data_IF_109440275843
#
_entry.id   IF_109440275843
#
_cell.length_a   1.000
_cell.length_b   1.000
_cell.length_c   1.000
_cell.angle_alpha   90.00
_cell.angle_beta   90.00
_cell.angle_gamma   90.00
#
_symmetry.space_group_name_H-M   'P 1'
#
loop_
_entity.id
_entity.type
_entity.pdbx_description
1 polymer ?
#
# COMPACT_ATOMS: atom_id res chain seq x y z
N UNK A 1 -13.22 13.72 18.87
CA UNK A 1 -11.99 13.03 19.23
C UNK A 1 -11.33 13.20 17.65
N UNK A 2 -10.35 13.58 17.29
CA UNK A 2 -9.61 13.92 15.66
C UNK A 2 -9.36 12.78 15.52
N UNK A 3 -9.66 12.39 13.84
CA UNK A 3 -9.16 11.36 13.24
C UNK A 3 -7.89 11.27 12.74
N UNK A 4 -7.30 10.30 13.91
CA UNK A 4 -5.43 10.03 13.87
C UNK A 4 -6.09 8.84 12.66
N UNK A 5 -5.63 9.30 11.02
CA UNK A 5 -5.22 8.16 10.33
C UNK A 5 -5.11 9.11 9.27
N UNK A 6 -3.90 9.47 9.12
CA UNK A 6 -3.50 10.60 8.22
C UNK A 6 -2.54 9.36 7.45
N UNK A 7 -3.04 8.55 6.31
CA UNK A 7 -2.49 7.84 4.83
C UNK A 7 -1.98 8.57 4.49
N UNK A 8 -0.62 8.90 5.04
CA UNK A 8 -0.24 10.41 4.61
C UNK A 8 0.01 10.89 3.09
N UNK A 9 -0.44 10.30 1.84
CA UNK A 9 -1.17 10.54 0.89
C UNK A 9 -2.41 11.58 1.18
N UNK A 10 -2.81 12.71 0.17
CA UNK A 10 -3.40 13.77 0.42
C UNK A 10 -3.65 14.04 -0.73
N UNK A 11 -3.71 13.58 -1.84
CA UNK A 11 -3.94 13.46 -3.36
C UNK A 11 -3.65 12.75 -4.12
N UNK A 12 -4.68 12.54 -5.07
CA UNK A 12 -4.30 11.53 -6.59
C UNK A 12 -2.79 12.01 -6.84
N UNK A 13 -2.37 13.28 -7.27
CA UNK A 13 -0.96 13.74 -7.22
C UNK A 13 -0.20 13.26 -6.76
N UNK A 14 -0.03 13.14 -5.34
CA UNK A 14 0.90 12.59 -4.44
C UNK A 14 1.30 11.12 -4.44
N UNK A 15 -0.08 10.63 -4.73
CA UNK A 15 -0.02 9.10 -5.12
C UNK A 15 0.57 8.80 -6.20
N UNK A 16 0.13 9.25 -7.59
CA UNK A 16 0.91 9.03 -8.77
C UNK A 16 2.50 9.03 -8.96
N UNK A 17 2.72 10.32 -8.12
CA UNK A 17 4.40 10.99 -7.41
C UNK A 17 5.00 9.72 -6.85
N UNK A 18 4.53 9.18 -5.85
CA UNK A 18 4.70 7.86 -5.17
C UNK A 18 5.20 6.60 -6.28
N UNK A 19 3.99 6.31 -6.79
CA UNK A 19 3.58 5.28 -8.00
C UNK A 19 5.13 5.62 -8.76
N UNK A 20 4.92 6.38 -9.34
CA UNK A 20 6.01 7.09 -10.33
C UNK A 20 7.32 6.68 -10.15
N UNK A 21 7.62 7.07 -8.59
CA UNK A 21 9.47 6.47 -7.82
C UNK A 21 9.28 5.33 -7.57
N UNK A 22 8.11 4.77 -7.41
CA UNK A 22 8.20 3.43 -6.77
C UNK A 22 8.64 1.96 -8.43
N UNK A 23 7.72 3.35 -9.26
CA UNK A 23 8.02 2.30 -10.95
C UNK A 23 9.50 2.64 -11.01
N UNK A 24 10.22 3.69 -11.25
CA UNK A 24 11.14 3.87 -12.14
C UNK A 24 12.54 3.78 -10.99
N UNK A 25 12.73 3.99 -10.07
CA UNK A 25 13.60 4.13 -8.93
C UNK A 25 13.83 2.89 -7.64
N UNK A 26 12.58 2.31 -7.84
CA UNK A 26 12.70 1.77 -6.84
C UNK A 26 12.26 1.72 -5.51
N UNK A 27 11.96 3.15 -4.96
CA UNK A 27 12.09 3.84 -4.08
C UNK A 27 11.55 3.54 -2.72
N UNK A 28 12.49 3.11 -1.52
CA UNK A 28 11.71 2.47 -0.46
C UNK A 28 10.87 3.02 0.22
N UNK A 29 11.20 4.30 -0.13
CA UNK A 29 10.24 5.39 0.65
C UNK A 29 8.79 6.01 0.04
N UNK A 30 8.62 5.67 -1.14
CA UNK A 30 7.72 5.86 -2.01
C UNK A 30 6.74 4.20 -1.72
N UNK A 31 7.17 2.81 -1.81
CA UNK A 31 7.25 1.48 -1.12
C UNK A 31 5.96 2.04 0.26
N UNK A 32 7.27 2.64 1.24
CA UNK A 32 6.60 2.18 2.37
C UNK A 32 5.26 3.37 2.39
N UNK A 33 5.33 4.46 1.92
CA UNK A 33 4.10 5.44 1.84
C UNK A 33 3.07 4.89 1.17
N UNK A 34 3.30 4.09 0.14
CA UNK A 34 2.12 3.45 -0.62
C UNK A 34 1.67 2.16 0.30
N UNK A 35 2.48 1.00 0.60
CA UNK A 35 1.59 0.10 1.96
C UNK A 35 1.32 1.05 2.99
N UNK A 36 1.72 1.56 3.43
CA UNK A 36 1.35 2.55 4.74
C UNK A 36 -0.23 3.09 4.43
N UNK A 37 -0.55 3.75 2.76
CA UNK A 37 -1.76 4.29 2.80
C UNK A 37 -2.77 3.02 2.79
N UNK A 38 -2.37 1.42 2.01
CA UNK A 38 -2.97 0.39 2.25
C UNK A 38 -3.49 -0.19 3.25
N UNK A 39 -2.73 0.21 4.08
CA UNK A 39 -2.31 -0.46 5.55
C UNK A 39 -3.90 -0.76 6.21
N UNK A 40 -4.57 0.06 6.51
CA UNK A 40 -6.11 0.07 6.58
C UNK A 40 -6.91 -0.70 6.00
N UNK A 41 -7.26 -1.09 4.92
CA UNK A 41 -7.84 -1.61 4.15
C UNK A 41 -7.32 -2.84 4.26
N UNK A 42 -6.22 -3.03 4.22
CA UNK A 42 -5.40 -4.72 4.46
C UNK A 42 -6.07 -5.51 5.33
N UNK A 43 -5.88 -4.11 6.54
CA UNK A 43 -6.16 -4.75 8.35
C UNK A 43 -7.79 -5.22 8.31
N UNK A 44 -8.65 -4.43 7.31
CA UNK A 44 -10.30 -4.75 7.12
C UNK A 44 -10.26 -6.02 6.10
N UNK A 45 -9.43 -5.93 5.34
CA UNK A 45 -9.52 -7.08 4.42
C UNK A 45 -8.95 -8.69 5.52
N UNK A 46 -8.35 -8.67 6.04
CA UNK A 46 -8.60 -10.07 7.32
C UNK A 46 -9.39 -10.62 7.61
N UNK A 47 -10.15 -9.62 8.35
CA UNK A 47 -11.21 -10.61 8.85
C UNK A 47 -12.38 -11.36 7.95
N UNK A 48 -11.98 -11.04 6.76
CA UNK A 48 -13.26 -11.99 5.55
C UNK A 48 -12.10 -13.38 4.89
N UNK A 49 -10.75 -12.99 5.44
CA UNK A 49 -9.94 -13.98 4.82
C UNK A 49 -9.78 -15.19 5.97
N UNK A 50 -9.77 -16.69 5.03
CA UNK A 50 -9.93 -17.73 6.29
C UNK A 50 -8.06 -18.25 6.38
N UNK A 51 -7.37 -16.80 7.04
CA UNK A 51 -5.89 -17.66 6.92
C UNK A 51 -4.93 -16.50 8.25
N UNK A 52 -4.56 -16.81 8.84
CA UNK A 52 -3.87 -15.40 9.97
C UNK A 52 -3.23 -14.56 9.44
N UNK A 53 -4.08 -13.95 10.53
CA UNK A 53 -4.04 -12.30 10.31
C UNK A 53 -2.63 -11.59 9.91
N UNK A 54 -1.66 -12.23 10.30
CA UNK A 54 -0.17 -12.01 9.96
C UNK A 54 0.08 -12.44 8.36
N UNK A 55 -0.18 -13.22 8.13
CA UNK A 55 0.28 -14.18 6.83
C UNK A 55 -1.06 -13.65 5.95
N UNK A 56 -1.76 -13.17 6.23
CA UNK A 56 -2.77 -12.54 5.35
C UNK A 56 -2.21 -10.99 4.86
N UNK A 57 -1.48 -10.12 5.71
CA UNK A 57 -0.93 -8.76 5.81
C UNK A 57 0.06 -8.89 4.77
N UNK A 58 1.18 -9.77 5.34
CA UNK A 58 2.28 -10.20 4.31
C UNK A 58 1.73 -10.11 2.63
N UNK A 59 0.94 -11.19 2.27
CA UNK A 59 0.36 -11.84 1.53
C UNK A 59 -0.14 -10.99 0.51
N UNK A 60 -1.14 -9.73 1.35
CA UNK A 60 -1.42 -8.84 0.50
C UNK A 60 -0.62 -7.61 0.17
N UNK A 61 0.39 -7.30 1.06
CA UNK A 61 1.92 -6.90 1.18
C UNK A 61 2.52 -6.85 -0.75
N UNK A 62 2.79 -8.00 -0.66
CA UNK A 62 3.66 -8.55 -1.49
C UNK A 62 2.49 -8.52 -3.15
N UNK A 63 1.85 -9.09 -2.79
CA UNK A 63 0.62 -8.76 -4.61
C UNK A 63 0.07 -7.47 -4.56
N UNK A 64 0.33 -6.12 -3.31
CA UNK A 64 -0.06 -5.11 -3.91
C UNK A 64 1.55 -4.50 -4.29
N UNK A 65 2.80 -4.82 -3.77
CA UNK A 65 4.15 -4.52 -4.28
C UNK A 65 4.33 -5.22 -5.98
N UNK A 66 3.78 -6.67 -6.06
CA UNK A 66 3.90 -6.66 -7.79
C UNK A 66 2.81 -6.33 -8.46
N UNK A 67 1.48 -5.76 -7.85
CA UNK A 67 0.49 -4.88 -8.73
C UNK A 67 1.27 -3.52 -9.30
N UNK A 68 1.70 -2.81 -8.29
CA UNK A 68 1.94 -1.59 -8.06
C UNK A 68 3.32 -1.21 -9.18
N UNK A 69 4.28 -2.11 -9.11
CA UNK A 69 5.68 -2.80 -10.10
C UNK A 69 4.80 -2.87 -11.05
N UNK A 70 3.96 -3.87 -11.72
CA UNK A 70 3.88 -3.97 -12.89
C UNK A 70 3.53 -2.91 -13.90
N UNK A 71 4.66 -2.33 -14.12
CA UNK A 71 3.70 -1.02 -15.18
C UNK A 71 3.23 -1.72 -16.40
N UNK A 72 1.76 -1.71 -17.12
CA UNK A 72 1.16 -1.47 -17.99
C UNK A 72 1.90 -1.06 -19.00
N UNK A 73 2.43 -2.01 -19.96
CA UNK A 73 2.98 -1.80 -21.32
C UNK A 73 2.23 -1.74 -21.93
#
# INVERSE_FOLDING_TARGET
MEEENDSGIKSEDEFLGLLERLQKDNDESATLALLKFFEKDMVRLTRVLRMPKEDAIQSMKVELLECLKRKNG
#
